data_IF_763566799991
#
_entry.id   IF_763566799991
#
_cell.length_a   1.000
_cell.length_b   1.000
_cell.length_c   1.000
_cell.angle_alpha   90.00
_cell.angle_beta   90.00
_cell.angle_gamma   90.00
#
_symmetry.space_group_name_H-M   'P 1'
#
loop_
_entity.id
_entity.type
_entity.pdbx_description
1 polymer ?
#
# COMPACT_ATOMS: atom_id res chain seq x y z
N UNK A 1 -13.86 -19.61 3.96
CA UNK A 1 -13.18 -20.76 5.07
C UNK A 1 -13.30 -22.06 4.22
N UNK A 2 -12.23 -22.76 4.24
CA UNK A 2 -12.60 -24.49 3.87
C UNK A 2 -13.73 -24.74 4.64
N UNK A 3 -14.93 -25.47 4.03
CA UNK A 3 -16.10 -26.50 4.70
C UNK A 3 -17.28 -25.11 3.68
N UNK A 4 -16.93 -23.63 3.59
CA UNK A 4 -18.24 -23.34 2.91
C UNK A 4 -18.45 -22.74 1.94
N UNK A 5 -19.97 -22.71 1.21
CA UNK A 5 -20.51 -23.22 0.03
C UNK A 5 -19.57 -22.30 -0.78
N UNK A 6 -19.08 -20.87 -0.27
CA UNK A 6 -18.14 -19.49 -1.36
C UNK A 6 -17.02 -20.51 -1.59
N UNK A 7 -16.74 -21.20 -0.30
CA UNK A 7 -14.92 -21.49 -0.49
C UNK A 7 -14.59 -22.51 -1.79
N UNK A 8 -15.41 -23.46 -2.25
CA UNK A 8 -15.51 -23.86 -3.59
C UNK A 8 -16.49 -22.96 -4.44
N UNK A 9 -16.02 -22.88 -5.70
CA UNK A 9 -14.61 -22.83 -6.61
C UNK A 9 -13.49 -21.32 -5.96
N UNK A 10 -14.60 -20.59 -5.80
CA UNK A 10 -13.95 -19.37 -6.15
C UNK A 10 -12.51 -18.62 -4.93
N UNK A 11 -12.80 -19.19 -3.96
CA UNK A 11 -12.25 -18.99 -2.84
C UNK A 11 -10.68 -19.95 -2.14
N UNK A 12 -10.69 -21.19 -3.21
CA UNK A 12 -10.26 -22.08 -2.93
C UNK A 12 -8.56 -22.26 -2.77
N UNK A 13 -7.66 -21.00 -3.63
CA UNK A 13 -6.58 -20.43 -3.02
C UNK A 13 -6.10 -19.95 -1.87
N UNK A 14 -7.26 -19.16 -1.46
CA UNK A 14 -6.99 -18.76 0.01
C UNK A 14 -7.06 -19.66 1.39
N UNK A 15 -7.29 -20.99 0.68
CA UNK A 15 -6.87 -22.16 1.81
C UNK A 15 -5.52 -22.48 1.95
N UNK A 16 -4.80 -22.06 1.18
CA UNK A 16 -3.25 -21.80 1.19
C UNK A 16 -2.87 -20.72 2.26
N UNK A 17 -3.51 -19.27 2.25
CA UNK A 17 -2.96 -18.04 2.57
C UNK A 17 -3.31 -18.32 3.60
N UNK A 18 -4.87 -18.50 4.85
CA UNK A 18 -4.94 -19.36 6.05
C UNK A 18 -4.39 -20.27 6.55
N UNK A 19 -3.58 -21.47 5.91
CA UNK A 19 -2.62 -22.32 6.03
C UNK A 19 -0.94 -21.55 6.36
N UNK A 20 -0.32 -20.57 5.85
CA UNK A 20 0.31 -19.76 6.02
C UNK A 20 0.91 -18.88 6.97
N UNK A 21 -0.73 -18.54 7.24
CA UNK A 21 -1.05 -17.50 7.74
C UNK A 21 -2.03 -17.36 9.11
N UNK A 22 -2.38 -17.63 9.94
CA UNK A 22 -3.09 -17.89 11.10
C UNK A 22 -4.12 -16.88 11.01
N UNK A 23 -3.77 -15.61 10.82
CA UNK A 23 -4.19 -14.53 11.05
C UNK A 23 -5.85 -14.33 10.15
N UNK A 24 -5.57 -15.49 8.45
CA UNK A 24 -7.14 -15.23 8.06
C UNK A 24 -7.75 -16.61 8.25
N UNK A 25 -7.31 -17.11 8.87
CA UNK A 25 -7.35 -18.88 9.71
C UNK A 25 -8.30 -18.88 10.40
N UNK A 26 -9.28 -20.02 10.88
CA UNK A 26 -10.01 -20.39 11.97
C UNK A 26 -9.64 -19.62 13.40
N UNK A 27 -8.23 -19.57 13.57
CA UNK A 27 -7.52 -19.33 14.77
C UNK A 27 -8.15 -18.00 15.14
N UNK A 28 -7.95 -16.91 14.15
CA UNK A 28 -7.78 -15.70 14.47
C UNK A 28 -9.73 -15.74 14.43
N UNK A 29 -10.61 -16.55 13.65
CA UNK A 29 -11.90 -16.29 13.69
C UNK A 29 -12.49 -16.29 15.11
N UNK A 30 -11.86 -17.58 15.75
CA UNK A 30 -12.52 -18.57 17.20
C UNK A 30 -12.26 -17.51 18.07
N UNK A 31 -10.82 -16.89 18.03
CA UNK A 31 -10.10 -16.24 18.81
C UNK A 31 -10.52 -14.40 19.04
N UNK A 32 -11.64 -14.50 17.78
CA UNK A 32 -12.30 -12.96 17.23
C UNK A 32 -11.17 -11.87 17.55
N UNK A 33 -10.14 -12.24 16.57
CA UNK A 33 -8.95 -11.20 16.74
C UNK A 33 -9.48 -9.80 15.73
N UNK A 34 -9.28 -9.12 15.99
CA UNK A 34 -9.85 -8.04 15.26
C UNK A 34 -8.84 -7.65 13.96
N UNK A 35 -7.74 -8.00 14.11
CA UNK A 35 -6.73 -7.30 13.02
C UNK A 35 -6.88 -7.49 11.54
N UNK A 36 -7.10 -8.43 11.13
CA UNK A 36 -7.62 -8.50 10.15
C UNK A 36 -8.76 -8.14 9.18
N UNK A 37 -9.41 -7.67 10.05
CA UNK A 37 -10.99 -7.03 9.96
C UNK A 37 -10.57 -5.94 9.86
N UNK A 38 -9.93 -5.04 10.62
CA UNK A 38 -9.47 -4.07 10.63
C UNK A 38 -8.67 -3.76 9.31
N UNK A 39 -7.47 -4.51 8.96
CA UNK A 39 -6.75 -4.21 7.97
C UNK A 39 -7.85 -4.37 6.40
N UNK A 40 -9.04 -5.22 6.52
CA UNK A 40 -9.80 -4.93 5.63
C UNK A 40 -10.86 -4.03 5.08
N UNK A 41 -10.86 -3.52 6.19
CA UNK A 41 -11.73 -1.89 6.12
C UNK A 41 -10.64 -1.05 5.60
N UNK A 42 -9.44 -0.83 6.29
CA UNK A 42 -7.95 -0.02 5.51
C UNK A 42 -8.09 -0.01 4.20
N UNK A 43 -7.76 -1.60 3.41
CA UNK A 43 -7.55 -2.19 2.26
C UNK A 43 -8.72 -1.53 1.08
N UNK A 44 -10.08 -1.36 1.94
CA UNK A 44 -10.82 -0.63 1.15
C UNK A 44 -10.73 0.78 0.91
N UNK A 45 -10.36 1.41 1.97
CA UNK A 45 -10.25 3.10 1.70
C UNK A 45 -8.79 3.04 0.87
N UNK A 46 -8.27 2.48 0.96
CA UNK A 46 -6.92 2.87 0.29
C UNK A 46 -6.99 2.01 -0.89
N UNK A 47 -8.25 1.11 -1.22
CA UNK A 47 -8.25 0.99 -2.48
C UNK A 47 -9.43 1.98 -3.28
N UNK A 48 -10.04 2.88 -2.72
CA UNK A 48 -10.72 3.98 -3.22
C UNK A 48 -9.94 4.98 -3.78
N UNK A 49 -8.89 5.49 -2.91
CA UNK A 49 -7.81 6.27 -3.38
C UNK A 49 -7.07 6.15 -4.28
N UNK A 50 -6.31 4.82 -4.50
CA UNK A 50 -5.54 4.33 -5.62
C UNK A 50 -6.54 4.23 -7.21
N UNK A 51 -7.84 4.21 -6.95
CA UNK A 51 -8.64 4.38 -8.04
C UNK A 51 -9.22 6.07 -8.66
N UNK A 52 -9.05 6.50 -7.24
CA UNK A 52 -9.21 7.93 -7.98
C UNK A 52 -7.52 8.48 -8.05
N UNK A 53 -6.38 8.02 -7.89
CA UNK A 53 -5.03 8.30 -8.27
C UNK A 53 -4.83 7.99 -9.24
N UNK A 54 -5.39 6.58 -9.68
CA UNK A 54 -5.06 6.05 -11.06
C UNK A 54 -6.27 6.63 -12.09
N UNK A 55 -7.31 7.05 -11.81
CA UNK A 55 -8.34 7.72 -13.02
C UNK A 55 -7.66 8.95 -13.12
N UNK A 56 -7.04 9.53 -12.01
CA UNK A 56 -6.79 11.06 -12.55
C UNK A 56 -5.13 10.91 -13.12
N UNK A 57 -4.32 10.29 -13.05
CA UNK A 57 -3.16 10.05 -14.00
C UNK A 57 -3.96 9.46 -15.42
N UNK A 58 -4.59 8.52 -15.54
CA UNK A 58 -5.20 8.45 -17.30
C UNK A 58 -5.73 9.16 -17.41
N UNK A 59 -6.76 10.29 -16.55
CA UNK A 59 -7.91 11.53 -17.22
C UNK A 59 -6.35 12.32 -17.98
N UNK A 60 -5.12 12.32 -16.98
CA UNK A 60 -4.24 13.54 -17.43
C UNK A 60 -3.51 13.75 -18.63
N UNK A 61 -3.42 12.15 -18.88
CA UNK A 61 -2.43 12.00 -20.21
C UNK A 61 -3.04 12.49 -21.78
N UNK A 62 -4.65 12.81 -21.74
CA UNK A 62 -5.32 13.15 -22.48
C UNK A 62 -5.99 14.83 -22.97
N UNK A 63 -5.35 15.92 -21.95
CA UNK A 63 -5.67 16.95 -22.25
C UNK A 63 -4.60 18.14 -21.72
N UNK A 64 -4.72 19.08 -22.99
CA UNK A 64 -3.73 20.19 -23.02
C UNK A 64 -4.60 21.51 -21.82
N UNK A 65 -3.84 21.46 -20.76
CA UNK A 65 -3.57 22.94 -20.39
C UNK A 65 -4.30 23.94 -20.08
N UNK A 66 -5.02 23.93 -19.06
CA UNK A 66 -5.60 25.24 -18.28
C UNK A 66 -5.25 25.18 -16.94
N UNK A 67 -4.94 26.64 -16.45
CA UNK A 67 -4.58 26.92 -14.85
C UNK A 67 -5.37 25.80 -13.65
N UNK A 68 -6.16 25.68 -13.94
CA UNK A 68 -7.02 24.59 -13.03
C UNK A 68 -6.50 23.04 -13.28
N UNK A 69 -5.96 23.14 -14.29
CA UNK A 69 -4.56 21.63 -14.31
C UNK A 69 -3.70 21.16 -13.03
N UNK A 70 -2.77 22.39 -12.60
CA UNK A 70 -2.56 22.56 -11.68
C UNK A 70 -2.62 21.88 -10.59
N UNK A 71 -3.39 22.68 -10.06
CA UNK A 71 -4.63 22.10 -8.75
C UNK A 71 -4.81 20.66 -8.85
N UNK A 72 -5.86 20.36 -9.69
CA UNK A 72 -6.00 19.04 -9.85
C UNK A 72 -4.96 17.75 -9.95
N UNK A 73 -3.71 18.54 -10.55
CA UNK A 73 -2.46 17.63 -10.94
C UNK A 73 -1.94 17.45 -9.44
N UNK A 74 -1.78 18.23 -8.48
CA UNK A 74 -1.30 18.31 -6.85
C UNK A 74 -1.90 17.65 -6.02
N UNK A 75 -3.58 17.41 -6.22
CA UNK A 75 -4.45 16.68 -5.76
C UNK A 75 -4.15 15.12 -6.30
N UNK A 76 -4.07 15.03 -7.13
CA UNK A 76 -3.94 13.36 -7.63
C UNK A 76 -2.42 13.00 -7.24
N UNK A 77 -1.55 13.75 -7.18
CA UNK A 77 -0.22 13.33 -6.65
C UNK A 77 -0.36 13.46 -4.60
N UNK A 78 -0.97 14.11 -4.69
CA UNK A 78 -1.42 14.10 -2.56
C UNK A 78 -1.98 12.77 -2.27
N UNK A 79 -2.89 12.51 -3.33
CA UNK A 79 -4.16 11.19 -2.92
C UNK A 79 -2.97 10.27 -3.30
N UNK A 80 -1.83 9.78 -4.30
CA UNK A 80 -1.14 8.76 -4.63
C UNK A 80 -0.35 8.75 -3.90
N UNK A 81 0.13 9.58 -3.11
CA UNK A 81 1.33 9.93 -1.79
C UNK A 81 0.96 9.52 -0.69
N UNK A 82 -0.34 9.92 -0.36
CA UNK A 82 -1.16 9.42 1.10
C UNK A 82 -1.82 8.07 0.85
N UNK A 83 -2.12 7.47 0.10
CA UNK A 83 -2.07 5.69 -0.16
C UNK A 83 -1.08 5.35 0.01
N UNK A 84 -0.11 5.31 -0.36
CA UNK A 84 1.26 4.96 -0.65
C UNK A 84 1.49 4.69 0.96
N UNK A 85 1.69 6.18 2.16
CA UNK A 85 1.66 5.96 3.05
C UNK A 85 0.79 4.96 3.97
N UNK A 86 -0.71 4.56 3.41
CA UNK A 86 -0.85 4.29 4.17
C UNK A 86 -1.11 2.18 3.81
N UNK A 87 -0.84 2.04 2.66
CA UNK A 87 -0.12 1.05 2.09
C UNK A 87 1.15 0.69 3.20
N UNK A 88 1.98 1.14 3.13
CA UNK A 88 3.55 1.57 3.98
C UNK A 88 2.97 1.18 5.49
N UNK A 89 1.97 1.70 5.86
CA UNK A 89 2.37 1.86 7.37
C UNK A 89 1.07 0.59 8.15
N UNK A 90 0.28 0.02 7.39
CA UNK A 90 -0.28 -1.12 7.41
C UNK A 90 0.61 -2.43 7.42
N UNK A 91 1.49 -2.04 6.04
CA UNK A 91 2.37 -3.82 5.94
C UNK A 91 3.66 -3.38 7.36
N UNK A 92 3.61 -2.26 7.68
CA UNK A 92 4.40 -2.24 8.95
C UNK A 92 3.59 -2.81 10.19
N UNK A 93 2.59 -1.99 10.48
CA UNK A 93 1.92 -2.77 11.50
C UNK A 93 2.11 -4.03 11.38
N UNK A 94 1.84 -5.14 10.54
CA UNK A 94 1.39 -6.15 10.42
C UNK A 94 2.65 -7.00 10.79
N UNK A 95 3.57 -6.39 9.65
CA UNK A 95 4.98 -6.91 10.57
C UNK A 95 5.54 -6.96 11.55
N UNK A 96 5.03 -5.49 12.54
CA UNK A 96 5.43 -5.68 14.10
C UNK A 96 4.64 -6.12 14.69
N UNK A 97 3.04 -6.53 14.18
CA UNK A 97 2.22 -7.00 15.26
C UNK A 97 2.74 -8.58 15.38
N UNK A 98 3.18 -9.09 14.65
CA UNK A 98 3.60 -10.49 14.37
C UNK A 98 4.88 -10.83 15.41
N UNK A 99 5.87 -9.76 14.91
CA UNK A 99 6.78 -9.16 16.04
C UNK A 99 6.54 -9.81 17.20
N UNK A 100 5.25 -8.54 18.19
CA UNK A 100 5.08 -8.91 19.11
C UNK A 100 4.16 -9.57 19.79
N UNK A 101 3.82 -10.08 18.75
CA UNK A 101 3.04 -11.66 19.42
C UNK A 101 3.87 -12.99 19.47
N UNK A 102 4.89 -12.81 18.82
CA UNK A 102 5.88 -13.66 19.23
C UNK A 102 5.81 -15.04 17.64
N UNK A 103 5.39 -14.31 16.91
CA UNK A 103 5.48 -15.10 15.43
C UNK A 103 4.37 -15.85 15.38
N UNK A 104 3.18 -15.91 16.65
CA UNK A 104 1.90 -16.53 17.02
C UNK A 104 1.16 -17.20 15.57
N UNK A 105 1.17 -16.75 14.32
CA UNK A 105 0.46 -16.89 13.47
C UNK A 105 0.99 -17.50 11.87
N UNK A 106 2.54 -17.43 12.08
CA UNK A 106 3.86 -17.27 11.00
C UNK A 106 4.77 -18.37 11.57
N UNK A 107 4.66 -18.36 12.36
CA UNK A 107 6.43 -19.05 13.52
C UNK A 107 5.93 -21.03 12.90
N UNK A 108 4.82 -21.02 12.92
CA UNK A 108 4.81 -22.71 12.40
C UNK A 108 5.45 -23.31 11.34
N UNK A 109 5.41 -21.94 10.46
CA UNK A 109 6.04 -22.82 8.73
C UNK A 109 7.38 -22.80 8.76
N UNK A 110 7.51 -23.53 7.55
CA UNK A 110 9.06 -23.87 7.28
C UNK A 110 9.62 -22.74 6.67
N UNK A 111 10.87 -22.64 6.81
CA UNK A 111 11.89 -21.66 6.93
C UNK A 111 11.65 -21.00 5.35
N UNK A 112 11.17 -21.88 4.53
CA UNK A 112 11.25 -21.40 3.34
C UNK A 112 9.47 -21.34 2.45
N UNK A 113 8.94 -22.43 3.16
CA UNK A 113 7.10 -21.57 2.92
C UNK A 113 7.45 -20.05 3.11
N UNK A 114 7.83 -19.89 4.51
CA UNK A 114 7.65 -18.61 5.18
C UNK A 114 8.38 -17.27 4.22
N UNK A 115 9.37 -17.31 3.81
CA UNK A 115 10.25 -16.81 2.86
C UNK A 115 9.55 -16.12 1.49
N UNK A 116 9.14 -17.73 1.12
CA UNK A 116 7.93 -17.23 -0.27
C UNK A 116 6.79 -17.04 0.07
N UNK A 117 6.04 -17.38 0.89
CA UNK A 117 4.59 -17.19 0.79
C UNK A 117 4.43 -16.14 1.72
N UNK A 118 5.19 -15.11 2.45
CA UNK A 118 4.86 -14.34 3.49
C UNK A 118 5.62 -13.10 3.46
N UNK A 119 7.36 -13.79 3.71
CA UNK A 119 8.57 -12.56 3.83
C UNK A 119 8.35 -11.89 1.87
N UNK A 120 8.23 -12.75 0.78
CA UNK A 120 8.79 -11.91 -0.47
C UNK A 120 7.26 -11.26 -0.66
N UNK A 121 5.88 -11.47 -0.35
CA UNK A 121 4.71 -10.92 -0.78
C UNK A 121 4.79 -9.55 -0.04
N UNK A 122 4.58 -9.83 0.97
CA UNK A 122 4.08 -9.10 2.60
C UNK A 122 5.47 -7.89 1.66
N UNK A 123 7.05 -8.12 1.87
CA UNK A 123 7.85 -7.29 1.53
C UNK A 123 7.77 -6.48 -0.10
N UNK A 124 7.18 -7.04 -0.86
CA UNK A 124 6.92 -5.86 -1.43
C UNK A 124 6.07 -4.94 -1.45
N UNK A 125 5.49 -5.26 -0.61
CA UNK A 125 4.22 -4.33 -0.04
C UNK A 125 4.93 -3.08 0.58
N UNK A 126 6.42 -3.68 1.45
CA UNK A 126 7.05 -2.24 1.84
C UNK A 126 7.70 -2.08 0.91
N UNK A 127 8.46 -2.22 0.42
CA UNK A 127 9.61 -1.28 -1.49
C UNK A 127 8.74 -0.64 -2.10
N UNK A 128 7.18 -1.33 -2.85
CA UNK A 128 6.61 -0.55 -4.04
C UNK A 128 5.85 1.06 -3.47
N UNK A 129 5.66 0.91 -1.84
CA UNK A 129 4.85 1.97 -1.48
C UNK A 129 6.35 2.75 -1.27
N UNK A 130 7.35 2.48 -0.48
CA UNK A 130 8.37 3.27 -0.18
C UNK A 130 8.99 3.91 -1.61
N UNK A 131 8.77 3.12 -2.52
CA UNK A 131 9.66 4.03 -4.34
C UNK A 131 8.14 4.77 -4.03
N UNK A 132 6.87 5.04 -4.23
CA UNK A 132 5.94 5.61 -4.54
C UNK A 132 5.98 7.05 -3.93
N UNK A 133 6.24 6.71 -2.59
CA UNK A 133 5.91 7.83 -1.68
C UNK A 133 7.55 8.91 -1.84
N UNK A 134 8.76 8.13 -2.13
CA UNK A 134 9.89 8.54 -2.37
C UNK A 134 9.81 9.72 -3.77
N UNK A 135 9.20 9.21 -4.67
CA UNK A 135 8.64 9.53 -5.87
C UNK A 135 7.49 11.10 -6.01
N UNK A 136 6.82 10.35 -5.83
CA UNK A 136 5.61 10.88 -5.25
C UNK A 136 5.89 12.69 -4.22
N UNK A 137 6.88 12.58 -3.18
CA UNK A 137 7.40 13.53 -2.60
C UNK A 137 7.74 14.24 -3.09
N UNK A 138 8.79 14.05 -3.78
CA UNK A 138 9.76 14.65 -4.50
C UNK A 138 9.26 15.69 -5.44
N UNK A 139 8.07 15.13 -6.22
CA UNK A 139 7.14 15.76 -7.38
C UNK A 139 6.13 16.93 -6.33
N UNK A 140 6.06 16.76 -5.39
CA UNK A 140 5.32 17.76 -3.97
C UNK A 140 6.21 18.59 -4.08
N UNK A 141 7.43 17.92 -3.47
CA UNK A 141 8.41 19.28 -3.05
C UNK A 141 8.89 20.30 -4.46
N UNK A 142 9.20 19.41 -5.84
CA UNK A 142 9.47 20.18 -6.56
C UNK A 142 8.53 21.29 -6.81
N UNK A 143 7.14 20.43 -6.83
CA UNK A 143 6.12 21.67 -7.10
C UNK A 143 5.44 22.64 -6.40
N UNK A 144 6.37 22.49 -5.03
CA UNK A 144 6.24 23.67 -4.23
C UNK A 144 7.11 24.79 -4.34
N UNK A 145 8.41 24.42 -4.39
CA UNK A 145 10.06 24.89 -4.96
C UNK A 145 9.84 26.38 -5.63
N UNK A 146 8.76 26.04 -6.87
CA UNK A 146 8.64 27.53 -7.97
C UNK A 146 9.88 27.45 -8.30
N UNK A 147 9.45 28.42 -9.42
CA UNK A 147 10.66 28.71 -10.49
C UNK A 147 12.16 29.72 -9.66
N UNK A 148 11.68 29.39 -8.37
CA UNK A 148 12.02 30.86 -7.53
C UNK A 148 13.96 30.48 -7.31
N UNK A 149 13.91 28.90 -7.18
CA UNK A 149 15.78 28.90 -6.81
C UNK A 149 16.18 28.49 -8.52
N UNK A 150 15.72 28.65 -9.29
CA UNK A 150 16.14 27.94 -10.76
C UNK A 150 17.17 29.74 -10.95
N UNK A 151 16.22 30.70 -10.97
CA UNK A 151 17.03 31.84 -11.25
C UNK A 151 18.02 32.48 -10.03
N UNK A 152 17.88 32.06 -9.06
CA UNK A 152 19.04 32.22 -8.04
C UNK A 152 20.12 31.80 -8.27
N UNK A 153 20.09 30.43 -9.03
CA UNK A 153 21.60 29.80 -9.04
C UNK A 153 22.15 30.20 -10.62
N UNK A 154 21.65 30.69 -11.33
CA UNK A 154 22.74 31.26 -12.81
C UNK A 154 22.58 33.23 -12.79
N UNK A 155 22.66 33.52 -11.84
CA UNK A 155 23.29 35.33 -11.33
C UNK A 155 24.51 34.72 -10.69
N UNK A 156 24.88 33.68 -10.04
CA UNK A 156 26.85 33.51 -9.21
C UNK A 156 27.34 33.08 -10.14
N UNK A 157 27.53 33.93 -11.85
CA UNK A 157 28.89 33.85 -12.61
C UNK A 157 28.72 35.12 -13.17
N UNK A 158 29.75 36.02 -12.55
CA UNK A 158 30.26 37.00 -12.58
C UNK A 158 31.83 36.92 -11.69
#
# INVERSE_FOLDING_TARGET
>A
MPGGSLHYPLWTPYELYGRVDYVYGWKAWNERNGFTAAQGVMNAVETGMYLVYAWGVLSSKGGKGDGGEGRKGAMVVLVGFAAAVMTLSKTVLYWLNEYYSGFDNIGHNSTFDLILLWIIPNGAWLVFPSIMIYTLGSEIIDGLDGPSNAEARSVKVE
#
